data_IF_630594090399
#
_entry.id   IF_630594090399
#
_cell.length_a   1.000
_cell.length_b   1.000
_cell.length_c   1.000
_cell.angle_alpha   90.00
_cell.angle_beta   90.00
_cell.angle_gamma   90.00
#
_symmetry.space_group_name_H-M   'P 1'
#
loop_
_entity.id
_entity.type
_entity.pdbx_description
1 polymer ?
#
# COMPACT_ATOMS: atom_id res chain seq x y z
N UNK A 1 7.37 12.23 3.91
CA UNK A 1 7.69 11.03 4.74
C UNK A 1 6.72 11.34 6.23
N UNK A 2 5.52 10.57 6.46
CA UNK A 2 4.76 10.95 7.45
C UNK A 2 5.94 11.19 9.28
N UNK A 3 6.22 10.44 9.70
CA UNK A 3 6.59 10.52 10.99
C UNK A 3 8.35 10.49 10.80
N UNK A 4 9.06 11.53 10.26
CA UNK A 4 10.55 11.39 9.95
C UNK A 4 10.76 12.51 9.54
N UNK A 5 11.14 13.50 10.66
CA UNK A 5 11.57 14.82 10.43
C UNK A 5 12.30 14.96 9.12
N UNK A 6 12.40 16.27 8.59
CA UNK A 6 13.22 16.79 7.51
C UNK A 6 14.43 16.94 7.65
N UNK A 7 14.68 16.88 8.62
CA UNK A 7 16.50 16.88 9.23
C UNK A 7 17.30 15.96 9.14
N UNK A 8 16.66 14.75 9.31
CA UNK A 8 16.65 13.59 9.50
C UNK A 8 16.95 13.07 7.97
N UNK A 9 15.96 13.25 7.33
CA UNK A 9 15.81 13.09 5.92
C UNK A 9 16.70 13.59 4.98
N UNK A 10 17.26 14.51 5.25
CA UNK A 10 18.39 15.26 4.50
C UNK A 10 19.88 14.30 4.93
N UNK A 11 19.80 14.32 6.69
CA UNK A 11 21.17 13.42 6.71
C UNK A 11 21.13 12.06 6.07
N UNK A 12 19.77 11.21 5.90
CA UNK A 12 19.94 10.18 5.20
C UNK A 12 19.77 10.32 3.91
N UNK A 13 19.77 11.33 3.35
CA UNK A 13 19.68 11.44 1.68
C UNK A 13 21.36 11.33 1.20
N UNK A 14 22.11 12.49 1.87
CA UNK A 14 23.08 12.79 2.03
C UNK A 14 24.22 11.97 2.40
N UNK A 15 23.73 10.91 3.50
CA UNK A 15 24.94 9.55 3.50
C UNK A 15 24.32 8.45 2.45
N UNK A 16 23.15 8.52 1.98
CA UNK A 16 23.00 7.61 0.93
C UNK A 16 23.71 8.01 -0.23
N UNK A 17 23.79 9.50 -0.71
CA UNK A 17 24.74 9.49 -1.90
C UNK A 17 26.49 9.15 -1.33
N UNK A 18 26.69 9.51 -0.67
CA UNK A 18 28.08 9.16 -0.17
C UNK A 18 28.32 8.00 -0.49
N UNK A 19 27.26 6.93 0.09
CA UNK A 19 27.72 5.76 0.03
C UNK A 19 27.55 4.98 -1.32
N UNK A 20 26.67 5.80 -2.24
CA UNK A 20 26.18 5.16 -3.61
C UNK A 20 27.76 5.54 -4.68
N UNK A 21 28.30 7.01 -4.04
CA UNK A 21 29.82 7.08 -4.48
C UNK A 21 31.17 6.84 -4.59
N UNK A 22 30.92 5.80 -2.96
CA UNK A 22 32.36 5.67 -2.36
C UNK A 22 32.27 3.58 -3.43
N UNK A 23 30.72 3.82 -3.41
CA UNK A 23 30.89 2.25 -4.02
C UNK A 23 31.15 2.12 -5.54
N UNK A 24 30.77 3.49 -6.33
CA UNK A 24 30.73 3.49 -7.76
C UNK A 24 29.19 3.48 -8.74
N UNK A 25 28.47 3.32 -7.71
CA UNK A 25 26.77 2.64 -8.79
C UNK A 25 26.33 3.46 -9.51
N UNK A 26 26.31 3.16 -10.81
CA UNK A 26 25.33 3.61 -11.96
C UNK A 26 23.68 3.21 -11.98
N UNK A 27 23.12 4.11 -12.11
CA UNK A 27 21.57 3.36 -12.15
C UNK A 27 21.00 3.27 -10.61
N UNK A 28 19.98 2.52 -10.34
CA UNK A 28 18.98 2.34 -9.44
C UNK A 28 19.91 1.63 -8.20
N UNK A 29 19.62 1.98 -7.15
CA UNK A 29 19.88 1.33 -5.63
C UNK A 29 19.17 1.60 -4.79
N UNK A 30 19.52 0.52 -3.39
CA UNK A 30 18.35 0.94 -2.72
C UNK A 30 19.12 0.65 -1.55
N UNK A 31 18.91 1.95 -0.03
CA UNK A 31 20.03 2.05 1.28
C UNK A 31 18.66 1.83 1.91
N UNK A 32 18.93 1.05 2.57
CA UNK A 32 18.40 1.03 4.30
C UNK A 32 19.38 1.53 5.50
N UNK A 33 18.27 2.08 6.38
CA UNK A 33 18.69 2.72 7.48
C UNK A 33 17.86 2.31 8.44
N UNK A 34 18.30 2.42 10.08
CA UNK A 34 17.65 2.49 11.05
C UNK A 34 17.87 3.58 11.86
N UNK A 35 17.52 4.11 11.92
CA UNK A 35 17.31 5.55 13.11
C UNK A 35 16.51 5.23 14.61
N UNK A 36 17.10 5.50 15.32
CA UNK A 36 16.80 5.49 17.00
C UNK A 36 16.70 7.17 16.94
N UNK A 37 15.43 7.65 17.44
CA UNK A 37 15.03 8.94 17.89
C UNK A 37 15.36 9.02 19.03
N UNK A 38 15.48 8.12 19.79
CA UNK A 38 16.14 8.95 21.44
C UNK A 38 17.50 9.15 21.34
N UNK A 39 18.68 8.61 20.61
CA UNK A 39 19.90 8.68 20.96
C UNK A 39 20.70 9.46 19.60
N UNK A 40 19.50 9.57 18.54
CA UNK A 40 19.71 9.79 17.43
C UNK A 40 20.96 9.54 16.07
N UNK A 41 21.27 8.01 16.65
CA UNK A 41 21.35 7.52 16.09
C UNK A 41 21.44 6.86 14.59
N UNK A 42 22.05 6.81 13.60
CA UNK A 42 21.48 6.07 12.33
C UNK A 42 22.71 5.13 11.71
N UNK A 43 22.14 4.35 11.30
CA UNK A 43 22.84 2.84 11.08
C UNK A 43 22.53 2.22 9.49
N UNK A 44 23.25 2.22 9.00
CA UNK A 44 23.27 1.42 7.62
C UNK A 44 22.63 -0.04 7.95
N UNK A 45 21.73 -0.82 7.11
CA UNK A 45 21.33 -2.05 7.97
C UNK A 45 22.23 -2.53 6.16
N UNK A 46 21.30 -2.29 5.14
CA UNK A 46 21.85 -2.66 4.01
C UNK A 46 21.77 -1.84 2.42
N UNK A 47 23.08 -2.04 1.45
CA UNK A 47 22.79 -1.43 0.24
C UNK A 47 22.54 -2.33 -0.71
N UNK A 48 21.65 -2.40 -1.64
CA UNK A 48 21.47 -3.38 -2.47
C UNK A 48 22.16 -2.16 -4.16
N UNK A 49 23.19 -2.43 -4.87
CA UNK A 49 23.40 -1.47 -5.81
C UNK A 49 23.04 -2.17 -7.25
N UNK A 50 21.28 -2.36 -7.32
CA UNK A 50 20.44 -2.72 -8.39
C UNK A 50 19.42 -2.68 -7.78
N UNK A 51 18.62 -2.68 -9.02
CA UNK A 51 16.95 -2.75 -8.98
C UNK A 51 16.35 -3.80 -7.77
N UNK A 52 15.48 -3.66 -7.14
CA UNK A 52 15.49 -4.82 -6.59
C UNK A 52 13.53 -4.46 -6.24
N UNK A 53 13.23 -5.48 -5.50
CA UNK A 53 11.87 -5.47 -5.69
C UNK A 53 11.10 -4.36 -5.00
N UNK A 54 12.09 -3.79 -3.56
CA UNK A 54 12.07 -1.93 -2.92
C UNK A 54 11.75 -1.29 -3.95
N UNK A 55 12.87 -1.32 -5.32
CA UNK A 55 12.83 -0.32 -6.22
C UNK A 55 11.75 -0.14 -6.61
N UNK A 56 11.06 -1.80 -7.17
CA UNK A 56 9.68 -1.41 -8.25
C UNK A 56 8.92 -1.01 -7.37
N UNK A 57 8.55 -1.01 -6.26
CA UNK A 57 7.41 -0.51 -5.29
C UNK A 57 7.87 0.97 -5.09
N UNK A 58 8.94 1.58 -5.11
CA UNK A 58 9.49 2.71 -4.85
C UNK A 58 8.81 3.64 -6.04
N UNK A 59 9.10 2.77 -7.01
CA UNK A 59 8.92 3.59 -8.42
C UNK A 59 7.34 3.54 -8.92
N UNK A 60 6.50 2.61 -8.43
CA UNK A 60 5.42 3.05 -8.40
C UNK A 60 4.53 3.93 -7.52
N UNK A 61 5.11 3.44 -6.30
CA UNK A 61 4.83 4.85 -4.99
C UNK A 61 4.89 6.39 -5.71
N UNK A 62 5.84 6.48 -5.85
CA UNK A 62 6.28 7.93 -6.56
C UNK A 62 6.24 8.26 -8.07
N UNK A 63 5.50 7.43 -8.63
CA UNK A 63 5.73 7.87 -10.82
C UNK A 63 7.00 7.70 -10.92
N UNK A 64 7.79 7.45 -10.05
CA UNK A 64 9.39 7.60 -10.91
C UNK A 64 9.82 6.23 -11.37
N UNK A 65 10.12 6.58 -12.57
CA UNK A 65 10.74 4.77 -13.52
C UNK A 65 11.97 4.01 -13.47
N UNK A 66 12.30 3.94 -12.19
CA UNK A 66 13.62 3.71 -11.74
C UNK A 66 14.25 2.42 -12.85
N UNK A 67 13.60 1.80 -13.56
CA UNK A 67 14.11 0.74 -13.92
C UNK A 67 14.55 1.76 -15.39
N UNK A 68 13.72 2.34 -15.80
CA UNK A 68 14.20 3.12 -17.62
C UNK A 68 15.28 4.06 -17.24
N UNK A 69 14.98 4.68 -15.78
CA UNK A 69 16.42 5.78 -15.77
C UNK A 69 17.51 5.21 -15.68
N UNK A 70 17.27 3.55 -14.72
CA UNK A 70 18.91 2.99 -14.72
C UNK A 70 19.16 2.58 -16.18
N UNK A 71 18.70 2.34 -17.26
CA UNK A 71 19.02 2.39 -18.43
C UNK A 71 19.63 3.13 -19.23
N UNK A 72 18.50 4.01 -18.67
CA UNK A 72 19.33 5.58 -19.38
C UNK A 72 21.25 5.49 -19.25
N UNK A 73 21.13 5.70 -17.50
CA UNK A 73 21.85 5.82 -17.15
C UNK A 73 23.33 4.74 -17.06
N UNK A 74 22.76 3.72 -17.49
CA UNK A 74 23.90 2.81 -17.78
C UNK A 74 24.17 2.74 -19.56
N UNK A 75 23.24 3.60 -20.56
CA UNK A 75 23.55 3.63 -22.02
C UNK A 75 24.30 5.47 -21.50
N UNK A 76 24.85 5.50 -20.77
CA UNK A 76 25.63 6.78 -20.73
C UNK A 76 25.54 8.12 -20.43
N UNK A 77 23.96 8.20 -20.22
CA UNK A 77 23.22 9.48 -20.20
C UNK A 77 23.81 10.24 -18.91
N UNK A 78 23.63 11.25 -18.47
CA UNK A 78 23.66 11.89 -17.33
C UNK A 78 22.28 12.53 -16.47
N UNK A 79 22.11 12.81 -14.96
CA UNK A 79 21.21 13.33 -14.75
C UNK A 79 20.16 14.60 -15.17
N UNK A 80 21.05 15.03 -15.77
CA UNK A 80 21.00 16.74 -16.43
C UNK A 80 20.38 16.54 -17.88
N UNK A 81 20.78 15.31 -18.54
CA UNK A 81 20.53 15.13 -19.82
C UNK A 81 19.04 14.13 -19.56
N UNK A 82 18.51 13.89 -19.06
CA UNK A 82 17.67 12.63 -18.69
C UNK A 82 16.55 14.05 -18.62
N UNK A 83 15.39 13.89 -19.21
CA UNK A 83 14.01 14.81 -19.48
C UNK A 83 13.39 14.59 -18.06
N UNK A 84 12.77 15.10 -17.17
CA UNK A 84 11.84 14.87 -16.26
C UNK A 84 10.58 15.83 -16.04
N UNK A 85 9.34 15.76 -17.15
CA UNK A 85 8.42 16.14 -17.81
C UNK A 85 8.66 17.94 -16.41
N UNK A 86 7.73 17.64 -15.53
CA UNK A 86 7.36 19.39 -14.90
C UNK A 86 8.69 19.75 -14.48
N UNK A 87 9.70 18.98 -14.22
CA UNK A 87 11.20 19.17 -13.20
C UNK A 87 11.82 19.48 -14.38
N UNK A 88 11.99 19.40 -15.53
CA UNK A 88 13.03 19.98 -16.90
C UNK A 88 13.57 19.02 -16.84
N UNK A 89 14.49 18.43 -15.74
CA UNK A 89 15.43 17.10 -16.43
C UNK A 89 15.93 16.73 -14.64
N UNK A 90 16.47 15.34 -14.79
CA UNK A 90 16.24 14.39 -13.33
C UNK A 90 17.00 14.84 -12.31
N UNK A 91 18.21 16.05 -12.74
CA UNK A 91 18.70 16.43 -11.51
C UNK A 91 17.80 17.20 -10.72
N UNK A 92 16.51 17.24 -10.94
CA UNK A 92 15.90 18.49 -10.19
C UNK A 92 14.58 17.71 -9.76
N UNK A 93 14.64 16.47 -10.02
CA UNK A 93 13.72 15.57 -9.54
C UNK A 93 13.20 15.79 -8.18
N UNK A 94 11.73 15.74 -7.52
CA UNK A 94 11.41 16.01 -6.50
C UNK A 94 10.28 15.15 -6.39
N UNK A 95 10.16 14.20 -5.37
CA UNK A 95 8.77 13.43 -5.30
C UNK A 95 7.76 14.69 -4.82
N UNK A 96 6.51 14.90 -5.10
CA UNK A 96 5.44 15.85 -4.84
C UNK A 96 4.07 14.99 -4.62
N UNK A 97 3.95 14.17 -4.89
CA UNK A 97 2.35 13.57 -4.78
C UNK A 97 1.85 13.74 -3.33
N UNK A 98 0.55 14.31 -3.27
CA UNK A 98 -0.80 14.76 -2.12
C UNK A 98 -1.57 13.01 -1.78
N UNK A 99 -0.88 12.14 -1.77
CA UNK A 99 -1.38 10.72 -1.29
C UNK A 99 -0.44 9.77 -0.49
N UNK A 100 -1.35 8.73 0.21
CA UNK A 100 -0.38 8.04 1.28
C UNK A 100 -0.15 6.45 0.37
N UNK A 101 0.93 5.84 0.70
CA UNK A 101 1.11 4.66 -0.20
C UNK A 101 1.51 3.98 0.82
N UNK A 102 0.98 2.64 1.33
CA UNK A 102 1.23 1.73 2.54
C UNK A 102 1.76 0.66 1.64
N UNK A 103 2.64 -0.31 2.22
CA UNK A 103 3.49 -1.28 1.76
C UNK A 103 3.11 -2.25 3.29
N UNK A 104 2.68 -3.43 2.86
CA UNK A 104 2.39 -4.54 3.68
C UNK A 104 2.55 -5.48 2.98
N UNK A 105 3.45 -6.55 4.09
CA UNK A 105 3.97 -8.03 3.65
C UNK A 105 2.91 -8.82 3.99
N UNK A 106 3.00 -9.84 2.72
CA UNK A 106 2.36 -11.00 3.01
C UNK A 106 3.39 -12.36 3.43
N UNK A 107 2.75 -12.35 4.36
CA UNK A 107 3.17 -14.00 5.03
C UNK A 107 2.76 -15.29 4.91
N UNK A 108 2.79 -16.19 5.18
CA UNK A 108 2.64 -17.44 4.93
C UNK A 108 2.77 -18.87 5.78
N UNK A 109 3.02 -18.40 7.19
CA UNK A 109 3.66 -19.45 7.86
C UNK A 109 2.56 -20.45 7.88
N UNK A 110 1.22 -20.04 7.90
CA UNK A 110 0.34 -21.34 7.54
C UNK A 110 0.63 -22.36 6.52
N UNK A 111 1.66 -22.10 5.65
CA UNK A 111 1.46 -23.14 4.67
C UNK A 111 2.91 -23.85 4.86
N UNK A 112 3.58 -23.64 6.49
CA UNK A 112 4.60 -24.71 6.32
C UNK A 112 4.43 -24.77 8.17
N UNK A 113 4.10 -26.25 7.92
CA UNK A 113 4.45 -26.94 9.21
C UNK A 113 5.21 -27.07 10.18
N UNK A 114 5.23 -26.85 11.31
CA UNK A 114 6.25 -26.08 12.72
C UNK A 114 6.86 -25.24 12.39
N UNK A 115 6.63 -24.66 11.17
CA UNK A 115 7.53 -22.99 11.35
C UNK A 115 6.78 -22.29 12.18
N UNK A 116 7.42 -21.25 13.13
CA UNK A 116 6.90 -20.06 14.59
C UNK A 116 6.89 -19.29 13.73
N UNK A 117 5.48 -18.55 13.81
CA UNK A 117 5.09 -17.47 13.56
C UNK A 117 5.79 -15.68 14.86
N UNK A 118 7.17 -16.20 13.84
CA UNK A 118 7.53 -14.78 14.92
C UNK A 118 8.55 -14.07 13.48
N UNK A 119 8.16 -12.78 13.82
CA UNK A 119 9.31 -11.92 13.07
C UNK A 119 10.60 -11.80 13.62
N UNK A 120 11.68 -11.25 13.01
CA UNK A 120 12.82 -11.10 13.50
C UNK A 120 13.60 -10.06 12.51
N UNK A 121 14.76 -10.66 12.32
CA UNK A 121 16.05 -9.86 11.30
C UNK A 121 16.08 -10.56 10.05
N UNK A 122 15.44 -11.59 10.09
CA UNK A 122 15.25 -12.80 8.86
C UNK A 122 14.31 -12.55 8.37
N UNK A 123 14.40 -12.43 6.58
CA UNK A 123 13.83 -12.21 5.82
C UNK A 123 12.49 -13.24 5.33
N UNK A 124 11.00 -13.10 6.03
CA UNK A 124 10.30 -14.07 6.12
C UNK A 124 9.09 -14.42 5.13
N UNK A 125 9.14 -12.84 4.74
CA UNK A 125 7.77 -12.50 3.84
C UNK A 125 8.00 -12.88 2.35
N UNK A 126 6.74 -13.72 1.86
CA UNK A 126 6.62 -14.12 0.23
C UNK A 126 6.17 -13.28 -0.24
N UNK A 127 5.83 -12.11 -0.09
CA UNK A 127 5.37 -11.23 -1.10
C UNK A 127 4.68 -9.85 -0.58
N UNK A 128 4.41 -9.10 -0.66
CA UNK A 128 3.71 -7.95 -0.61
C UNK A 128 2.56 -6.98 -1.08
N UNK A 129 2.28 -6.48 -0.70
CA UNK A 129 0.82 -5.63 -1.31
C UNK A 129 1.43 -4.18 -1.13
N UNK A 130 0.87 -3.35 -2.25
CA UNK A 130 0.68 -1.68 -1.74
C UNK A 130 -0.60 -1.34 -2.21
N UNK A 131 -0.95 -0.32 -1.61
CA UNK A 131 -2.31 0.75 -1.40
C UNK A 131 -1.89 2.04 -1.40
N UNK A 132 -2.81 2.39 -2.78
CA UNK A 132 -2.73 4.25 -2.42
C UNK A 132 -4.23 4.49 -2.26
N UNK A 133 -3.79 5.71 -1.38
CA UNK A 133 -5.17 6.52 -0.70
C UNK A 133 -4.91 7.83 -0.54
N UNK A 134 -6.11 8.38 0.04
CA UNK A 134 -5.53 10.56 0.35
C UNK A 134 -4.91 10.42 1.66
N UNK A 135 -5.38 9.77 2.94
CA UNK A 135 -4.86 9.50 3.90
C UNK A 135 -4.56 7.92 4.48
N UNK A 136 -4.03 8.51 5.67
CA UNK A 136 -3.28 7.04 6.05
C UNK A 136 -4.09 6.03 6.13
N UNK A 137 -5.45 6.07 7.28
CA UNK A 137 -6.26 5.05 7.47
C UNK A 137 -7.03 4.32 6.50
N UNK A 138 -7.37 5.57 4.99
CA UNK A 138 -7.99 4.51 3.85
C UNK A 138 -6.29 4.13 2.93
N UNK A 139 -5.71 4.11 2.94
CA UNK A 139 -4.29 3.80 2.55
C UNK A 139 -4.25 2.17 3.19
N UNK A 140 -4.43 2.06 4.54
CA UNK A 140 -4.27 0.78 5.48
C UNK A 140 -4.78 0.32 5.45
N UNK A 141 -6.44 0.68 5.28
CA UNK A 141 -7.63 -0.46 5.13
C UNK A 141 -7.47 -0.70 4.16
N UNK A 142 -7.34 -0.20 2.88
CA UNK A 142 -6.97 -0.86 1.52
C UNK A 142 -6.07 -2.14 1.33
N UNK A 143 -4.60 -2.00 2.19
CA UNK A 143 -3.83 -2.81 1.87
C UNK A 143 -3.98 -3.71 2.51
N UNK A 144 -5.03 -4.05 4.10
CA UNK A 144 -5.54 -5.48 4.00
C UNK A 144 -6.05 -5.93 3.49
N UNK A 145 -7.00 -5.37 2.79
CA UNK A 145 -8.00 -6.09 1.83
C UNK A 145 -6.95 -7.03 0.76
N UNK A 146 -5.95 -5.92 0.08
CA UNK A 146 -5.34 -6.10 -0.61
C UNK A 146 -4.48 -7.39 -0.51
N UNK A 147 -4.27 -7.87 0.64
CA UNK A 147 -3.49 -9.02 1.47
C UNK A 147 -4.53 -10.26 0.97
N UNK A 148 -5.23 -10.41 0.25
CA UNK A 148 -6.14 -11.52 -0.03
C UNK A 148 -6.75 -12.55 1.03
N UNK A 149 -6.13 -12.00 2.34
CA UNK A 149 -6.67 -13.47 3.60
C UNK A 149 -7.95 -13.27 3.78
N UNK A 150 -8.93 -12.78 3.59
CA UNK A 150 -10.71 -12.84 3.52
C UNK A 150 -10.66 -11.80 4.64
N UNK A 151 -9.79 -11.38 4.93
CA UNK A 151 -10.21 -9.73 5.85
C UNK A 151 -10.68 -8.39 4.93
N UNK A 152 -11.31 -8.05 5.11
CA UNK A 152 -12.08 -6.43 4.98
C UNK A 152 -11.93 -5.08 5.71
N UNK A 153 -11.42 -5.82 7.24
CA UNK A 153 -10.70 -4.35 7.75
C UNK A 153 -10.10 -5.04 8.95
N UNK A 154 -9.15 -4.46 9.85
CA UNK A 154 -8.89 -4.96 10.78
C UNK A 154 -8.76 -5.38 11.95
N UNK A 155 -11.04 -5.20 12.63
CA UNK A 155 -11.31 -5.92 13.28
C UNK A 155 -11.89 -7.22 13.14
N UNK A 156 -12.47 -7.86 14.18
CA UNK A 156 -12.91 -9.31 13.95
C UNK A 156 -11.88 -10.30 13.37
N UNK A 157 -10.58 -10.31 13.63
CA UNK A 157 -9.65 -11.17 13.14
C UNK A 157 -9.27 -11.91 13.79
N UNK A 158 -9.82 -13.34 13.53
CA UNK A 158 -9.50 -14.43 14.21
C UNK A 158 -10.41 -15.45 15.50
N UNK A 159 -9.44 -15.39 16.43
CA UNK A 159 -9.91 -15.85 18.04
C UNK A 159 -9.93 -14.57 18.99
N UNK A 160 -8.58 -13.80 18.18
CA UNK A 160 -8.65 -12.63 19.33
C UNK A 160 -9.58 -11.48 19.70
N UNK A 161 -10.78 -11.75 19.70
CA UNK A 161 -12.33 -10.88 20.18
C UNK A 161 -12.37 -11.94 21.27
N UNK A 162 -11.97 -13.21 21.60
CA UNK A 162 -12.30 -13.41 22.88
C UNK A 162 -11.00 -13.47 24.32
N UNK A 163 -10.35 -12.81 23.68
CA UNK A 163 -8.91 -12.44 24.80
C UNK A 163 -9.49 -11.13 25.70
N UNK A 164 -8.69 -11.19 26.73
CA UNK A 164 -8.75 -10.23 27.78
C UNK A 164 -7.71 -9.26 27.13
N UNK A 165 -7.88 -8.00 27.41
CA UNK A 165 -6.46 -6.78 27.24
C UNK A 165 -4.60 -7.59 27.79
N UNK A 166 -5.25 -7.82 29.22
CA UNK A 166 -3.53 -8.64 29.29
C UNK A 166 -3.48 -9.66 28.55
N UNK A 167 -4.04 -10.65 28.02
CA UNK A 167 -3.71 -11.59 27.24
C UNK A 167 -2.95 -11.23 26.05
N UNK A 168 -4.12 -10.01 25.22
CA UNK A 168 -3.63 -9.27 23.83
C UNK A 168 -1.97 -9.03 24.17
N UNK A 169 -1.55 -8.00 25.22
CA UNK A 169 -0.67 -7.29 25.61
C UNK A 169 0.46 -8.33 25.68
N UNK A 170 0.69 -9.48 26.21
CA UNK A 170 1.48 -10.79 26.34
C UNK A 170 1.34 -11.25 25.33
N UNK A 171 0.92 -11.33 24.10
CA UNK A 171 0.92 -11.89 22.23
C UNK A 171 1.92 -10.44 21.92
N UNK A 172 1.64 -9.66 22.32
CA UNK A 172 2.24 -8.39 21.69
C UNK A 172 4.12 -8.20 21.93
N UNK A 173 4.20 -9.02 23.10
CA UNK A 173 5.60 -8.96 23.64
C UNK A 173 6.89 -9.71 22.24
N UNK A 174 6.21 -10.76 21.94
CA UNK A 174 7.20 -11.05 20.78
C UNK A 174 6.63 -10.87 19.09
N UNK A 175 6.84 -10.45 18.22
CA UNK A 175 6.71 -9.77 17.12
C UNK A 175 5.93 -10.83 16.48
N UNK A 176 4.68 -11.18 15.90
CA UNK A 176 4.37 -12.02 15.12
C UNK A 176 3.30 -11.29 13.44
N UNK A 177 3.31 -12.35 12.39
CA UNK A 177 2.50 -11.38 11.42
C UNK A 177 1.18 -11.02 11.72
N UNK A 178 0.46 -11.55 13.10
CA UNK A 178 -0.30 -10.97 13.27
C UNK A 178 -0.51 -9.64 14.06
N UNK A 179 0.72 -9.01 14.51
CA UNK A 179 0.99 -8.20 15.84
C UNK A 179 -0.09 -6.60 15.04
N UNK A 180 -0.48 -6.41 13.89
CA UNK A 180 -1.48 -5.17 13.84
C UNK A 180 -2.86 -5.37 14.38
N UNK A 181 -3.49 -6.67 13.84
CA UNK A 181 -4.78 -7.23 14.47
C UNK A 181 -4.79 -7.44 16.23
N UNK A 182 -3.40 -8.09 16.18
CA UNK A 182 -3.45 -7.81 18.20
C UNK A 182 -3.38 -6.30 18.51
N UNK A 183 -3.00 -5.43 18.06
CA UNK A 183 -2.52 -4.42 18.73
C UNK A 183 -4.66 -3.71 18.45
N UNK A 184 -5.02 -3.87 17.32
CA UNK A 184 -6.50 -3.23 16.77
C UNK A 184 -7.21 -4.05 17.84
N UNK A 185 -7.75 -4.91 18.19
CA UNK A 185 -8.35 -5.75 19.27
C UNK A 185 -7.73 -5.19 20.76
N UNK A 186 -6.59 -5.58 20.82
CA UNK A 186 -5.83 -4.53 22.24
C UNK A 186 -6.80 -3.43 22.34
N UNK A 187 -6.80 -2.48 21.70
CA UNK A 187 -6.69 -1.10 21.65
C UNK A 187 -8.72 -0.87 21.74
N UNK A 188 -8.97 -1.66 20.97
CA UNK A 188 -10.76 -2.25 21.33
C UNK A 188 -11.01 -2.26 22.76
N UNK A 189 -10.12 -2.95 23.23
CA UNK A 189 -9.94 -3.84 24.59
C UNK A 189 -9.52 -3.00 26.02
N UNK A 190 -9.37 -1.54 25.70
CA UNK A 190 -8.97 -0.77 26.32
C UNK A 190 -7.67 -0.25 26.61
N UNK A 191 -6.91 -1.46 26.03
CA UNK A 191 -5.23 -0.58 25.67
C UNK A 191 -5.06 1.24 25.26
N UNK A 192 -3.78 1.33 26.10
CA UNK A 192 -3.59 2.87 25.41
C UNK A 192 -2.45 2.93 24.46
N UNK A 193 -2.33 4.05 23.64
CA UNK A 193 -1.43 4.38 22.61
C UNK A 193 -0.06 4.25 23.40
N UNK A 194 -0.15 4.53 24.67
CA UNK A 194 1.54 4.60 25.62
C UNK A 194 2.09 2.90 25.63
N UNK A 195 1.01 2.04 26.28
CA UNK A 195 1.03 0.57 26.37
C UNK A 195 1.54 0.29 25.30
N UNK A 196 0.86 0.26 23.99
CA UNK A 196 1.68 -0.21 22.59
C UNK A 196 2.80 0.46 22.46
N UNK A 197 2.93 1.47 22.04
CA UNK A 197 4.33 2.19 22.30
C UNK A 197 5.11 1.34 23.21
N UNK A 198 5.38 0.93 24.28
CA UNK A 198 6.57 0.31 24.74
C UNK A 198 6.85 -0.67 24.30
N UNK A 199 5.82 -1.88 24.57
CA UNK A 199 5.97 -3.20 24.43
C UNK A 199 5.97 -3.09 22.44
N UNK A 200 6.07 -2.06 21.61
CA UNK A 200 6.09 -2.83 19.97
C UNK A 200 7.07 -1.74 19.68
N UNK A 201 7.41 -0.67 20.33
CA UNK A 201 8.14 0.25 19.50
C UNK A 201 7.57 1.27 18.48
N UNK A 202 6.55 0.88 18.25
CA UNK A 202 5.80 1.35 16.94
C UNK A 202 5.73 2.88 17.06
N UNK A 203 6.19 3.99 16.35
CA UNK A 203 5.37 5.10 16.89
C UNK A 203 3.97 5.59 17.50
N UNK A 204 3.75 6.31 17.89
CA UNK A 204 2.59 6.86 18.63
C UNK A 204 1.31 7.30 17.75
N UNK A 205 2.13 8.25 16.41
CA UNK A 205 0.66 8.37 15.24
C UNK A 205 0.30 7.00 14.46
N UNK A 206 0.57 5.94 14.35
CA UNK A 206 0.67 4.53 13.96
C UNK A 206 -0.33 4.30 15.09
N UNK A 207 -0.17 4.04 16.19
CA UNK A 207 -1.06 3.66 16.85
C UNK A 207 -2.12 4.15 17.12
N UNK A 208 -2.22 6.10 16.92
CA UNK A 208 -3.46 6.65 17.49
C UNK A 208 -4.25 6.75 15.92
N UNK A 209 -3.87 6.17 14.29
CA UNK A 209 -4.28 6.42 13.58
C UNK A 209 -5.30 4.96 14.04
N UNK A 210 -4.74 3.93 14.15
CA UNK A 210 -5.61 2.69 14.57
C UNK A 210 -6.97 2.93 15.80
N UNK A 211 -6.39 3.69 16.08
CA UNK A 211 -7.33 3.88 17.75
C UNK A 211 -8.33 4.52 16.74
N UNK A 212 -7.86 5.51 16.30
CA UNK A 212 -9.35 6.13 15.42
C UNK A 212 -10.07 5.57 14.59
N UNK A 213 -9.69 4.36 14.03
CA UNK A 213 -10.69 3.42 13.14
C UNK A 213 -10.91 2.30 14.46
N UNK A 214 -10.53 2.24 15.05
CA UNK A 214 -11.57 1.32 16.19
C UNK A 214 -12.35 2.29 16.97
N UNK A 215 -12.39 3.59 17.15
CA UNK A 215 -13.59 4.27 17.86
C UNK A 215 -14.28 4.30 16.54
N UNK A 216 -14.45 4.35 15.39
CA UNK A 216 -15.30 4.64 13.86
C UNK A 216 -16.38 3.34 14.05
N UNK A 217 -15.23 2.49 14.38
CA UNK A 217 -16.01 0.66 13.70
C UNK A 217 -16.76 0.70 15.02
N UNK A 218 -16.46 1.06 16.19
CA UNK A 218 -17.09 0.63 17.57
C UNK A 218 -18.55 1.63 17.30
N UNK A 219 -18.22 2.79 16.82
CA UNK A 219 -19.52 3.65 16.97
C UNK A 219 -20.24 3.28 15.21
N UNK A 220 -20.36 2.33 14.63
CA UNK A 220 -20.38 2.12 13.75
C UNK A 220 -21.54 0.45 13.89
N UNK A 221 -21.12 -0.09 14.31
CA UNK A 221 -21.41 -1.33 15.17
C UNK A 221 -22.65 -1.08 16.30
N UNK A 222 -22.55 0.29 16.89
CA UNK A 222 -23.55 0.99 17.62
C UNK A 222 -25.07 0.82 17.04
N UNK A 223 -24.74 1.02 15.75
CA UNK A 223 -26.04 0.92 14.60
C UNK A 223 -26.53 -0.09 14.43
N UNK A 224 -26.11 -1.21 14.81
CA UNK A 224 -26.65 -2.70 14.61
C UNK A 224 -28.29 -2.88 14.66
N UNK A 225 -28.83 -3.25 14.17
CA UNK A 225 -30.56 -3.23 14.32
C UNK A 225 -31.11 -2.02 13.81
N UNK A 226 -30.37 -0.84 13.66
CA UNK A 226 -30.50 0.40 13.22
C UNK A 226 -29.89 0.84 11.61
N UNK A 227 -30.92 1.75 11.05
CA UNK A 227 -30.39 2.14 10.13
C UNK A 227 -29.12 3.37 10.38
N UNK A 228 -27.63 2.97 9.61
CA UNK A 228 -26.47 3.59 9.68
C UNK A 228 -26.83 4.82 9.05
N UNK A 229 -26.41 6.25 10.04
CA UNK A 229 -26.75 7.48 9.81
C UNK A 229 -25.43 7.75 8.51
N UNK A 230 -26.46 8.43 7.63
CA UNK A 230 -25.90 8.95 5.80
C UNK A 230 -23.83 9.51 6.33
N UNK A 231 -24.55 10.31 7.37
CA UNK A 231 -22.64 10.86 7.77
C UNK A 231 -22.24 10.28 8.08
N UNK A 232 -22.10 9.06 8.93
CA UNK A 232 -21.09 8.43 9.57
C UNK A 232 -20.81 7.44 8.47
N UNK A 233 -21.97 7.08 7.38
CA UNK A 233 -21.51 5.85 5.99
C UNK A 233 -20.40 6.86 5.52
N UNK A 234 -20.65 7.81 4.62
CA UNK A 234 -19.64 8.84 4.64
C UNK A 234 -18.22 9.41 5.05
N UNK A 235 -18.27 9.08 6.50
CA UNK A 235 -17.14 8.85 6.96
C UNK A 235 -16.40 7.74 6.78
N UNK A 236 -16.94 6.73 7.14
CA UNK A 236 -16.42 5.58 7.28
C UNK A 236 -15.76 4.89 5.46
N UNK A 237 -16.31 5.56 4.43
CA UNK A 237 -15.90 5.69 3.30
C UNK A 237 -14.28 6.17 2.99
N UNK A 238 -14.42 7.56 3.46
CA UNK A 238 -13.63 8.33 3.44
C UNK A 238 -12.08 7.40 4.28
N UNK A 239 -12.72 7.13 5.59
CA UNK A 239 -11.53 6.29 5.96
C UNK A 239 -11.12 4.85 5.81
N UNK A 240 -11.65 4.70 4.54
CA UNK A 240 -11.57 3.50 4.39
C UNK A 240 -12.31 2.03 4.19
N UNK A 241 -13.41 2.13 5.20
CA UNK A 241 -14.08 0.98 5.66
C UNK A 241 -14.78 0.71 4.16
N UNK A 242 -14.49 -0.89 4.21
CA UNK A 242 -15.69 -1.50 2.88
C UNK A 242 -16.50 -1.73 3.07
N UNK A 243 -17.85 -1.79 2.07
CA UNK A 243 -19.26 -1.65 2.22
C UNK A 243 -19.49 -3.32 2.96
N UNK A 244 -18.79 -4.64 2.39
CA UNK A 244 -18.72 -5.21 2.88
C UNK A 244 -18.61 -5.82 4.14
N UNK A 245 -17.30 -5.25 4.47
CA UNK A 245 -17.07 -4.56 6.31
C UNK A 245 -17.87 -3.92 7.27
N UNK A 246 -18.60 -3.24 6.92
CA UNK A 246 -20.04 -2.12 7.14
C UNK A 246 -20.92 -3.00 7.90
N UNK A 247 -21.39 -3.69 6.41
CA UNK A 247 -22.55 -4.68 6.41
C UNK A 247 -22.49 -5.85 7.69
N UNK A 248 -20.83 -6.50 7.61
CA UNK A 248 -20.84 -7.88 8.84
C UNK A 248 -20.81 -7.30 10.08
N UNK A 249 -20.61 -5.41 10.30
CA UNK A 249 -20.44 -5.05 11.42
C UNK A 249 -21.28 -4.49 12.12
N UNK A 250 -22.96 -4.37 11.06
CA UNK A 250 -24.49 -4.14 11.36
C UNK A 250 -24.83 -5.47 11.28
N UNK A 251 -24.75 -6.24 10.95
CA UNK A 251 -25.23 -7.44 10.31
C UNK A 251 -26.68 -7.78 9.25
N UNK A 252 -25.83 -7.22 8.54
CA UNK A 252 -26.77 -7.00 7.30
C UNK A 252 -26.14 -7.23 5.86
N UNK A 253 -26.95 -7.28 4.53
CA UNK A 253 -26.32 -7.42 3.25
C UNK A 253 -26.11 -6.55 3.05
N UNK A 254 -24.22 -6.59 2.51
CA UNK A 254 -23.36 -6.08 1.90
C UNK A 254 -24.27 -4.89 0.42
N UNK A 255 -25.18 -5.67 0.03
CA UNK A 255 -26.37 -4.82 -1.00
C UNK A 255 -26.38 -3.43 -0.68
N UNK A 256 -27.34 -3.63 0.65
CA UNK A 256 -27.70 -2.33 1.38
C UNK A 256 -27.04 -1.69 1.63
N UNK A 257 -25.69 -1.81 2.35
CA UNK A 257 -24.96 -0.74 2.44
C UNK A 257 -24.50 0.10 1.14
N UNK A 258 -24.52 -1.04 0.15
CA UNK A 258 -24.13 -0.43 -1.11
C UNK A 258 -25.21 0.83 -1.68
N UNK A 259 -26.28 -0.09 -2.01
CA UNK A 259 -28.11 0.66 -1.90
C UNK A 259 -27.69 2.10 -1.30
N UNK A 260 -27.89 2.07 0.06
CA UNK A 260 -27.36 3.38 0.95
C UNK A 260 -26.42 4.51 0.35
N UNK A 261 -25.21 3.82 0.38
CA UNK A 261 -23.84 4.60 -0.23
C UNK A 261 -24.52 5.51 -1.66
N UNK A 262 -25.19 5.00 -2.89
CA UNK A 262 -25.53 5.05 -4.22
C UNK A 262 -26.75 6.04 -4.20
N UNK A 263 -27.43 5.53 -2.89
CA UNK A 263 -29.11 6.80 -2.93
C UNK A 263 -28.15 8.10 -2.85
N UNK A 264 -27.33 7.97 -2.11
CA UNK A 264 -26.76 9.67 -1.52
C UNK A 264 -25.90 10.08 -2.58
N UNK A 265 -25.74 9.29 -3.45
CA UNK A 265 -24.93 9.74 -4.76
C UNK A 265 -23.61 9.60 -4.78
N UNK A 266 -23.10 8.83 -3.38
CA UNK A 266 -21.50 8.38 -2.83
C UNK A 266 -20.67 7.69 -4.01
N UNK A 267 -19.54 7.97 -4.93
CA UNK A 267 -19.12 7.19 -5.45
C UNK A 267 -17.55 7.30 -4.71
N UNK A 268 -16.43 6.19 -5.66
CA UNK A 268 -15.26 6.39 -5.30
C UNK A 268 -15.18 7.20 -6.98
N UNK A 269 -13.90 7.88 -6.35
CA UNK A 269 -13.54 8.99 -7.47
C UNK A 269 -12.38 8.35 -7.79
N UNK A 270 -11.49 8.52 -8.88
CA UNK A 270 -10.25 7.82 -9.77
C UNK A 270 -9.34 8.75 -9.71
N UNK A 271 -8.06 9.05 -8.83
CA UNK A 271 -7.00 10.07 -9.36
C UNK A 271 -5.55 9.32 -9.52
N UNK A 272 -4.82 10.05 -10.85
CA UNK A 272 -3.64 9.62 -11.12
C UNK A 272 -2.94 9.73 -9.83
N UNK A 273 -1.85 9.04 -10.09
CA UNK A 273 -0.24 8.55 -10.31
C UNK A 273 0.30 9.04 -11.18
N UNK A 274 0.78 10.15 -11.57
CA UNK A 274 1.53 10.78 -12.77
C UNK A 274 3.25 10.17 -12.54
N UNK A 275 3.49 9.85 -13.95
CA UNK A 275 4.73 8.80 -14.30
C UNK A 275 5.39 10.02 -14.74
N UNK A 276 6.63 10.33 -14.12
CA UNK A 276 7.71 11.38 -14.00
C UNK A 276 8.56 10.90 -15.64
N UNK A 277 9.49 11.39 -16.41
CA UNK A 277 9.91 11.23 -17.54
C UNK A 277 9.05 10.51 -18.83
N UNK A 278 8.12 10.33 -18.30
CA UNK A 278 7.53 9.78 -19.62
C UNK A 278 6.27 10.83 -20.68
N UNK A 279 5.84 10.81 -21.55
CA UNK A 279 4.32 11.78 -21.91
C UNK A 279 3.25 11.25 -21.91
N UNK A 280 2.24 11.72 -20.56
CA UNK A 280 0.98 11.89 -20.46
C UNK A 280 0.82 9.88 -19.92
N UNK A 281 1.86 9.50 -19.34
CA UNK A 281 1.16 8.02 -18.52
C UNK A 281 1.05 7.99 -17.27
N UNK A 282 0.15 7.98 -17.06
CA UNK A 282 -0.64 7.58 -15.38
C UNK A 282 -1.00 6.29 -15.44
N UNK A 283 -1.08 5.92 -13.70
CA UNK A 283 -1.84 4.87 -13.29
C UNK A 283 -2.98 5.41 -12.20
N UNK A 284 -3.85 4.95 -11.83
CA UNK A 284 -5.07 5.37 -11.22
C UNK A 284 -4.94 4.20 -9.88
N UNK A 285 -6.09 4.90 -8.49
CA UNK A 285 -6.12 4.90 -7.71
C UNK A 285 -7.31 5.08 -6.88
N UNK A 286 -8.77 4.48 -6.04
CA UNK A 286 -9.94 4.84 -6.45
C UNK A 286 -9.43 5.47 -4.70
N UNK A 287 -10.42 6.73 -4.43
CA UNK A 287 -10.70 7.40 -3.13
C UNK A 287 -11.99 8.10 -2.74
N UNK A 288 -12.12 8.01 -1.84
CA UNK A 288 -13.66 8.81 -1.27
C UNK A 288 -12.98 10.29 -1.09
N UNK A 289 -12.17 10.65 -1.15
CA UNK A 289 -11.58 11.96 -0.26
C UNK A 289 -10.98 12.67 -1.62
N UNK A 290 -11.09 12.36 -3.14
CA UNK A 290 -10.63 13.30 -4.06
C UNK A 290 -11.55 14.06 -4.95
N UNK A 291 -11.34 14.18 -6.27
CA UNK A 291 -11.92 14.37 -7.13
C UNK A 291 -11.64 13.71 -8.44
N UNK A 292 -12.46 13.14 -8.85
CA UNK A 292 -12.55 11.98 -10.06
C UNK A 292 -11.74 12.70 -11.48
N UNK A 293 -10.65 12.12 -11.44
CA UNK A 293 -9.89 12.45 -12.80
C UNK A 293 -9.47 11.89 -13.71
N UNK A 294 -10.28 10.52 -13.52
CA UNK A 294 -10.24 9.59 -14.89
C UNK A 294 -11.23 9.70 -16.10
N UNK A 295 -10.33 9.58 -17.63
CA UNK A 295 -11.38 9.89 -18.85
C UNK A 295 -11.52 8.87 -19.11
N UNK A 296 -13.36 8.40 -19.48
CA UNK A 296 -13.54 7.28 -19.88
C UNK A 296 -14.05 7.55 -21.44
N UNK A 297 -13.04 6.79 -22.51
CA UNK A 297 -12.61 6.55 -23.61
C UNK A 297 -14.41 5.87 -24.36
N UNK A 298 -14.75 6.10 -25.75
CA UNK A 298 -15.49 5.69 -26.43
C UNK A 298 -15.28 4.30 -27.23
N UNK A 299 -14.06 3.55 -26.91
CA UNK A 299 -13.24 2.32 -27.43
C UNK A 299 -13.85 1.37 -26.72
N UNK A 300 -13.73 0.28 -27.91
CA UNK A 300 -14.11 -0.94 -27.66
C UNK A 300 -12.88 -1.82 -26.00
N UNK A 301 -13.37 -2.21 -24.84
CA UNK A 301 -12.17 -1.84 -23.66
C UNK A 301 -12.62 -3.83 -23.31
N UNK A 302 -11.57 -4.41 -22.60
CA UNK A 302 -11.61 -5.75 -22.11
C UNK A 302 -10.34 -4.92 -20.83
N UNK A 303 -11.62 -5.43 -19.95
CA UNK A 303 -10.54 -5.79 -18.06
C UNK A 303 -9.83 -6.69 -18.31
N UNK A 304 -8.51 -6.49 -17.70
CA UNK A 304 -7.71 -7.84 -16.90
C UNK A 304 -7.83 -7.74 -15.70
N UNK A 305 -8.12 -8.85 -15.13
CA UNK A 305 -7.77 -8.44 -13.57
C UNK A 305 -6.97 -9.74 -13.15
N UNK A 306 -5.96 -8.85 -12.25
CA UNK A 306 -4.49 -8.93 -12.14
C UNK A 306 -4.32 -10.17 -10.80
N UNK A 307 -3.48 -10.88 -10.41
CA UNK A 307 -3.11 -12.21 -9.80
C UNK A 307 -2.89 -11.22 -8.34
N UNK A 308 -3.34 -10.39 -8.31
CA UNK A 308 -3.07 -9.59 -6.59
C UNK A 308 -1.15 -10.17 -5.84
N UNK A 309 -1.51 -10.18 -4.81
CA UNK A 309 -0.15 -10.49 -3.80
C UNK A 309 0.55 -12.25 -4.40
N UNK A 310 1.94 -11.79 -4.08
CA UNK A 310 2.54 -13.26 -4.25
C UNK A 310 1.56 -14.10 -3.22
N UNK A 311 1.77 -15.69 -3.65
CA UNK A 311 1.54 -16.67 -2.66
C UNK A 311 2.63 -17.84 -3.08
N UNK A 312 2.59 -19.00 -2.16
CA UNK A 312 3.33 -19.86 -2.55
C UNK A 312 2.50 -20.75 -2.96
N UNK A 313 2.83 -21.48 -4.31
CA UNK A 313 2.26 -22.19 -5.25
C UNK A 313 1.25 -21.36 -6.56
N UNK A 314 1.64 -20.16 -6.47
CA UNK A 314 1.25 -19.12 -7.73
C UNK A 314 2.79 -18.16 -7.99
N UNK A 315 2.87 -18.76 -9.23
CA UNK A 315 4.38 -18.40 -10.08
C UNK A 315 4.13 -16.93 -10.71
N UNK A 316 5.18 -16.61 -11.17
CA UNK A 316 4.78 -15.81 -12.31
C UNK A 316 4.03 -15.50 -13.06
N UNK A 317 3.67 -16.88 -13.77
CA UNK A 317 2.93 -17.32 -14.94
C UNK A 317 1.81 -16.51 -15.12
N UNK A 318 1.12 -16.29 -13.75
CA UNK A 318 -0.27 -15.62 -13.58
C UNK A 318 -0.44 -14.35 -14.26
N UNK A 319 1.11 -13.32 -13.67
CA UNK A 319 1.32 -12.18 -14.55
C UNK A 319 1.75 -12.49 -15.71
N UNK A 320 2.62 -13.22 -16.36
CA UNK A 320 2.47 -13.55 -17.74
C UNK A 320 1.66 -13.44 -18.79
N UNK A 321 0.74 -14.14 -18.04
CA UNK A 321 -0.75 -14.51 -18.54
C UNK A 321 -1.29 -12.73 -18.95
N UNK A 322 -1.45 -12.05 -17.86
CA UNK A 322 -2.21 -10.76 -17.78
C UNK A 322 -1.08 -10.08 -18.98
N UNK A 323 -0.05 -9.92 -18.97
CA UNK A 323 0.63 -8.90 -19.91
C UNK A 323 0.41 -9.64 -20.94
N UNK A 324 0.75 -10.62 -21.31
CA UNK A 324 0.59 -11.18 -23.12
C UNK A 324 -0.56 -11.01 -23.27
N UNK A 325 -1.74 -11.52 -22.55
CA UNK A 325 -3.35 -10.96 -22.41
C UNK A 325 -3.73 -9.53 -23.08
N UNK A 326 -2.99 -8.49 -22.14
CA UNK A 326 -3.19 -6.94 -22.70
C UNK A 326 -2.68 -6.75 -23.93
N UNK A 327 -1.19 -7.35 -24.46
CA UNK A 327 -0.52 -7.56 -25.49
C UNK A 327 -1.02 -7.33 -26.72
N UNK A 328 -1.51 -8.80 -26.47
CA UNK A 328 -2.69 -9.94 -27.69
C UNK A 328 -3.96 -8.84 -27.90
N UNK A 329 -4.79 -7.93 -26.86
CA UNK A 329 -5.67 -7.53 -27.41
C UNK A 329 -5.07 -6.53 -27.86
N UNK A 330 -4.52 -5.51 -27.43
CA UNK A 330 -3.83 -3.95 -27.71
C UNK A 330 -3.82 -4.48 -29.69
N UNK A 331 -3.57 -5.49 -29.74
CA UNK A 331 -3.06 -5.89 -31.54
C UNK A 331 -4.36 -5.91 -32.11
N UNK A 332 -5.35 -6.40 -31.75
CA UNK A 332 -6.63 -6.61 -31.90
C UNK A 332 -7.24 -5.63 -31.95
N UNK A 333 -6.83 -4.02 -31.22
CA UNK A 333 -7.78 -2.96 -31.57
C UNK A 333 -8.52 -2.43 -30.16
N UNK A 334 -8.19 -3.36 -29.16
CA UNK A 334 -8.62 -3.10 -28.17
C UNK A 334 -7.92 -2.20 -26.82
N UNK A 335 -8.66 -1.51 -26.54
CA UNK A 335 -8.24 -0.68 -24.89
C UNK A 335 -7.61 -1.56 -23.96
N UNK A 336 -6.80 -1.60 -23.58
CA UNK A 336 -6.73 -2.88 -22.28
C UNK A 336 -7.00 -2.07 -21.27
N UNK A 337 -7.40 -2.70 -20.20
CA UNK A 337 -7.32 -1.63 -18.56
C UNK A 337 -6.68 -3.38 -18.20
N UNK A 338 -6.00 -2.58 -17.34
CA UNK A 338 -5.32 -4.06 -15.75
C UNK A 338 -5.80 -3.20 -14.57
N UNK A 339 -6.19 -4.17 -13.75
CA UNK A 339 -6.56 -4.06 -12.49
C UNK A 339 -6.31 -4.92 -11.34
N UNK A 340 -4.58 -4.18 -10.60
CA UNK A 340 -4.14 -5.04 -9.80
C UNK A 340 -3.44 -4.77 -8.55
N UNK A 341 -2.83 -4.91 -7.62
CA UNK A 341 -1.84 -4.12 -6.27
C UNK A 341 -1.54 -5.21 -5.73
N UNK A 342 -0.40 -5.52 -7.01
CA UNK A 342 1.02 -6.38 -6.60
C UNK A 342 2.35 -5.10 -7.15
N UNK A 343 3.12 -4.50 -6.10
CA UNK A 343 3.79 -3.89 -7.08
C UNK A 343 4.95 -4.77 -8.05
N UNK A 344 5.24 -5.94 -7.83
CA UNK A 344 6.34 -6.83 -8.28
C UNK A 344 5.69 -6.65 -9.33
N UNK A 345 5.22 -7.06 -9.86
CA UNK A 345 4.33 -7.32 -11.27
C UNK A 345 4.51 -6.61 -12.18
N UNK A 346 5.07 -7.72 -13.23
CA UNK A 346 5.50 -6.08 -14.97
C UNK A 346 3.51 -5.87 -15.02
N UNK A 347 2.94 -6.59 -15.30
CA UNK A 347 1.03 -6.15 -15.37
C UNK A 347 0.78 -5.12 -14.58
N UNK A 348 1.64 -4.22 -13.54
CA UNK A 348 1.74 -3.18 -12.80
C UNK A 348 2.30 -1.95 -13.52
N UNK A 349 3.08 -2.20 -14.18
CA UNK A 349 4.03 -1.63 -14.86
C UNK A 349 2.89 -0.57 -16.12
N UNK A 350 3.60 0.86 -15.92
CA UNK A 350 2.87 2.00 -16.59
C UNK A 350 2.45 2.24 -18.54
N UNK A 351 3.16 1.22 -18.67
CA UNK A 351 3.50 0.71 -20.44
C UNK A 351 2.63 -0.66 -20.75
N UNK A 352 1.82 -1.47 -19.59
CA UNK A 352 1.70 -3.08 -19.92
C UNK A 352 0.32 -2.65 -20.62
N UNK A 353 -0.53 -1.67 -20.05
CA UNK A 353 -1.78 -1.62 -20.77
C UNK A 353 -2.18 -0.01 -20.84
N UNK A 354 -3.06 -0.05 -21.28
CA UNK A 354 -3.67 1.64 -22.28
C UNK A 354 -4.40 2.12 -20.66
N UNK A 355 -4.65 1.57 -19.51
CA UNK A 355 -4.96 2.03 -18.16
C UNK A 355 -4.68 1.12 -17.25
N UNK A 356 -3.91 1.23 -16.12
CA UNK A 356 -4.13 0.73 -14.89
C UNK A 356 -5.06 1.25 -13.39
N UNK A 357 -5.75 0.55 -13.26
CA UNK A 357 -6.21 0.69 -11.99
C UNK A 357 -5.47 -0.03 -10.65
N UNK A 358 -4.57 0.43 -10.06
CA UNK A 358 -3.89 -0.28 -8.75
C UNK A 358 -4.77 -0.24 -7.42
N UNK A 359 -5.41 -1.45 -7.95
CA UNK A 359 -6.61 -1.52 -6.64
C UNK A 359 -6.54 -2.97 -6.27
N UNK A 360 -7.08 -3.78 -5.29
CA UNK A 360 -7.25 -4.75 -5.35
C UNK A 360 -8.50 -5.63 -5.32
N UNK A 361 -8.78 -6.34 -6.10
CA UNK A 361 -9.99 -7.22 -6.69
C UNK A 361 -10.90 -7.43 -5.38
N UNK A 362 -11.66 -6.20 -4.95
CA UNK A 362 -12.36 -6.51 -3.77
C UNK A 362 -13.70 -5.41 -4.13
#
# INVERSE_FOLDING_TARGET
MLTISKEVQDRLQEQAYRIVESIGVIGGTNVQFAHDPVTDRIVVIEINPRTSRSSALASKATGFPIALISAMLAAGLTLDEIPCGKYGTLDKYYPDGDYVVIKFARWAFEKFKGAEDKLGTQMKAVGEVMSIGKTYKEAFQKAIRSLETGRYGLGYAKNFNDLSKDELLKLLINPTSERQFIMYEALRKGATVNELFELTKIKHYFIEQMKELVEEEENIASYKGNQLPDDVLKQAKKDGFADKYISKLLDVEEKEIRNQRLAMGMHQVWEPVHVSSTKDSSYYYSTYNGKDQDEVSNNKKIMILGGGPNRIGQGIEFDYCCVHASLALKKLGFETIIVNCNPETVSTDYDTSDKLYFEPLT
#
